data_IF_412098222415
#
_entry.id   IF_412098222415
#
_cell.length_a   1.000
_cell.length_b   1.000
_cell.length_c   1.000
_cell.angle_alpha   90.00
_cell.angle_beta   90.00
_cell.angle_gamma   90.00
#
_symmetry.space_group_name_H-M   'P 1'
#
loop_
_entity.id
_entity.type
_entity.pdbx_description
1 polymer ?
#
# COMPACT_ATOMS: atom_id res chain seq x y z
N UNK A 1 41.78 58.41 -26.84
CA UNK A 1 41.19 58.50 -28.36
C UNK A 1 41.21 57.01 -28.36
N UNK A 2 39.72 56.55 -28.04
CA UNK A 2 38.41 56.58 -29.34
C UNK A 2 38.73 55.14 -30.03
N UNK A 3 38.11 53.92 -29.60
CA UNK A 3 36.75 53.37 -30.12
C UNK A 3 36.09 52.75 -31.25
N UNK A 4 35.57 51.94 -30.92
CA UNK A 4 34.68 51.17 -31.89
C UNK A 4 35.14 49.51 -31.88
N UNK A 5 34.27 48.25 -32.33
CA UNK A 5 32.87 48.13 -32.42
C UNK A 5 32.47 46.69 -31.92
N UNK A 6 31.67 46.53 -31.63
CA UNK A 6 30.45 45.35 -31.11
C UNK A 6 30.32 44.51 -32.75
N UNK A 7 29.66 43.40 -32.72
CA UNK A 7 28.28 42.91 -32.43
C UNK A 7 28.55 41.51 -31.89
N UNK A 8 27.66 41.27 -30.86
CA UNK A 8 26.53 40.52 -30.55
C UNK A 8 26.54 39.34 -31.49
N UNK A 9 26.01 38.18 -31.04
CA UNK A 9 25.76 36.90 -31.18
C UNK A 9 24.94 36.46 -29.77
N UNK A 10 23.64 36.46 -29.62
CA UNK A 10 22.70 35.76 -28.64
C UNK A 10 22.85 34.38 -28.49
N UNK A 11 23.19 33.71 -27.21
CA UNK A 11 23.05 32.62 -26.75
C UNK A 11 21.80 32.57 -26.03
N UNK A 12 20.75 31.89 -26.87
CA UNK A 12 19.18 31.29 -26.08
C UNK A 12 19.54 30.24 -25.33
N UNK A 13 19.15 30.59 -24.33
CA UNK A 13 19.28 29.78 -23.38
C UNK A 13 18.22 28.97 -23.61
N UNK A 14 18.21 27.74 -24.46
CA UNK A 14 17.35 26.39 -24.08
C UNK A 14 16.72 25.53 -23.03
N UNK A 15 15.61 25.73 -22.69
CA UNK A 15 14.97 25.28 -21.76
C UNK A 15 15.59 25.07 -20.48
N UNK A 16 14.63 25.19 -19.40
CA UNK A 16 14.42 24.15 -18.09
C UNK A 16 13.74 22.82 -18.59
N UNK A 17 14.19 22.45 -18.32
CA UNK A 17 14.08 20.77 -18.44
C UNK A 17 13.11 20.63 -17.19
N UNK A 18 11.58 20.82 -17.13
CA UNK A 18 10.67 20.78 -16.09
C UNK A 18 11.17 19.16 -15.87
N UNK A 19 11.54 19.04 -14.41
CA UNK A 19 11.62 17.08 -13.85
C UNK A 19 10.08 16.81 -14.20
N UNK A 20 10.18 16.24 -15.40
CA UNK A 20 8.20 15.11 -15.28
C UNK A 20 8.90 14.28 -14.29
N UNK A 21 7.93 14.25 -13.00
CA UNK A 21 7.57 13.74 -12.07
C UNK A 21 6.95 12.08 -12.95
N UNK A 22 7.70 11.37 -13.32
CA UNK A 22 6.83 9.99 -13.85
C UNK A 22 6.65 9.42 -12.68
N UNK A 23 4.93 9.80 -12.37
CA UNK A 23 4.06 8.82 -11.60
C UNK A 23 4.65 7.49 -11.76
N UNK A 24 4.84 6.34 -11.07
CA UNK A 24 4.95 5.30 -11.07
C UNK A 24 3.85 5.00 -11.45
N UNK A 25 3.91 3.69 -12.80
CA UNK A 25 2.70 2.85 -13.33
C UNK A 25 2.25 2.42 -12.43
N UNK A 26 2.26 1.97 -10.96
CA UNK A 26 2.21 1.41 -9.99
C UNK A 26 1.26 2.42 -9.08
N UNK A 27 1.33 3.02 -9.10
CA UNK A 27 0.79 4.23 -8.42
C UNK A 27 -0.61 4.99 -8.70
N UNK A 28 -1.22 4.71 -10.00
CA UNK A 28 -2.37 5.11 -10.44
C UNK A 28 -3.19 3.80 -10.69
N UNK A 29 -2.46 2.41 -10.99
CA UNK A 29 -3.17 1.19 -10.50
C UNK A 29 -3.79 1.02 -9.13
N UNK A 30 -2.63 1.59 -8.06
CA UNK A 30 -3.05 1.20 -6.78
C UNK A 30 -3.96 2.37 -6.03
N UNK A 31 -4.22 3.62 -6.99
CA UNK A 31 -5.56 4.94 -6.59
C UNK A 31 -6.85 4.92 -7.47
N UNK A 32 -6.97 3.49 -8.36
CA UNK A 32 -7.79 3.12 -8.83
C UNK A 32 -8.49 1.92 -8.47
N UNK A 33 -7.76 1.19 -7.64
CA UNK A 33 -8.41 0.23 -6.71
C UNK A 33 -9.45 0.28 -6.38
N UNK A 34 -10.64 -0.27 -6.92
CA UNK A 34 -11.87 -0.53 -5.30
C UNK A 34 -11.73 -0.24 -3.99
N UNK A 35 -10.89 -0.63 -3.18
CA UNK A 35 -10.49 -0.95 -1.79
C UNK A 35 -10.42 0.31 -1.94
N UNK A 36 -9.11 1.23 -2.64
CA UNK A 36 -8.38 2.33 -2.41
C UNK A 36 -8.95 3.68 -1.63
N UNK A 37 -10.43 4.12 -1.67
CA UNK A 37 -11.28 4.55 -0.55
C UNK A 37 -11.78 4.15 0.72
N UNK A 38 -11.90 2.83 0.81
CA UNK A 38 -11.78 2.58 2.24
C UNK A 38 -11.04 2.44 3.33
N UNK A 39 -9.53 2.30 2.52
CA UNK A 39 -8.55 1.73 3.07
C UNK A 39 -8.00 3.36 3.71
N UNK A 40 -8.10 4.17 2.40
CA UNK A 40 -7.53 5.56 3.28
C UNK A 40 -8.92 6.33 4.44
N UNK A 41 -9.73 6.24 4.34
CA UNK A 41 -10.78 5.86 5.66
C UNK A 41 -10.59 5.23 6.88
N UNK A 42 -9.99 4.11 6.74
CA UNK A 42 -9.75 3.30 7.77
C UNK A 42 -8.44 3.93 8.55
N UNK A 43 -7.03 4.28 7.91
CA UNK A 43 -5.84 4.88 8.36
C UNK A 43 -6.49 6.39 8.39
N UNK A 44 -7.36 6.99 8.11
CA UNK A 44 -7.97 8.24 8.77
C UNK A 44 -8.34 8.48 9.77
N UNK A 45 -9.44 7.12 10.04
CA UNK A 45 -9.75 6.76 11.90
C UNK A 45 -9.04 6.49 12.53
N UNK A 46 -7.79 5.90 12.33
CA UNK A 46 -7.06 5.24 12.72
C UNK A 46 -6.09 6.53 13.71
N UNK A 47 -5.47 7.60 12.78
CA UNK A 47 -4.74 8.38 12.96
C UNK A 47 -5.90 9.59 13.69
N UNK A 48 -6.75 9.60 13.79
CA UNK A 48 -7.88 10.39 14.28
C UNK A 48 -7.96 10.21 15.80
N UNK A 49 -7.93 8.74 15.66
CA UNK A 49 -7.94 8.26 16.86
C UNK A 49 -6.53 7.97 17.83
N UNK A 50 -5.64 8.80 17.61
CA UNK A 50 -4.72 9.04 17.91
C UNK A 50 -3.33 8.17 18.07
N UNK A 51 -3.72 6.77 16.99
CA UNK A 51 -2.91 6.19 16.28
C UNK A 51 -1.51 6.14 15.78
N UNK A 52 -0.32 6.31 16.44
CA UNK A 52 0.76 6.18 15.85
C UNK A 52 1.56 5.25 14.98
N UNK A 53 1.01 4.16 15.25
CA UNK A 53 1.91 2.63 14.28
C UNK A 53 0.29 2.45 13.67
N UNK A 54 0.90 1.97 12.75
CA UNK A 54 -0.23 0.80 11.83
C UNK A 54 -0.01 -0.70 11.69
N UNK A 55 -0.49 -1.58 11.08
CA UNK A 55 0.14 -2.76 10.56
C UNK A 55 -1.22 -3.20 9.44
N UNK A 56 -0.84 -3.50 8.69
CA UNK A 56 -1.61 -3.74 7.47
C UNK A 56 -1.42 -5.23 7.02
N UNK A 57 -2.00 -5.89 6.96
CA UNK A 57 -2.24 -7.61 5.74
C UNK A 57 -2.58 -6.86 4.66
N UNK A 58 -1.96 -7.69 3.70
CA UNK A 58 -2.66 -7.76 2.46
C UNK A 58 -3.02 -9.32 1.99
N UNK A 59 -4.04 -9.53 1.69
CA UNK A 59 -4.25 -11.13 1.68
C UNK A 59 -4.46 -11.52 -0.05
N UNK A 60 -3.35 -12.01 -0.74
CA UNK A 60 -3.45 -11.84 -2.19
C UNK A 60 -2.98 -10.99 -2.74
N UNK A 61 -1.55 -10.48 -2.14
CA UNK A 61 -1.23 -9.23 -2.41
C UNK A 61 -0.74 -8.70 -4.06
N UNK A 62 -0.49 -10.05 -4.43
CA UNK A 62 0.28 -9.74 -5.90
C UNK A 62 1.55 -9.17 -6.10
N UNK A 63 1.80 -8.37 -6.82
CA UNK A 63 2.95 -7.71 -6.67
C UNK A 63 3.64 -6.56 -5.68
N UNK A 64 2.61 -6.64 -4.59
CA UNK A 64 2.53 -5.38 -3.67
C UNK A 64 2.07 -4.20 -3.72
N UNK A 65 1.61 -3.61 -4.97
CA UNK A 65 1.02 -2.38 -5.30
C UNK A 65 0.41 -1.78 -4.23
N UNK A 66 -0.55 -2.31 -4.02
CA UNK A 66 -1.69 -1.62 -3.10
C UNK A 66 -1.01 -1.62 -1.88
N UNK A 67 -0.63 -2.52 -1.17
CA UNK A 67 0.23 -2.54 0.13
C UNK A 67 1.20 -1.54 0.20
N UNK A 68 1.74 -1.24 -0.55
CA UNK A 68 2.78 -0.50 -0.42
C UNK A 68 2.47 0.88 -0.72
N UNK A 69 1.37 0.96 -1.75
CA UNK A 69 0.89 2.50 -1.67
C UNK A 69 0.00 2.80 -0.52
N UNK A 70 -0.81 1.82 0.10
CA UNK A 70 -1.07 1.95 1.50
C UNK A 70 -0.06 2.33 3.08
N UNK A 71 0.92 1.93 2.50
CA UNK A 71 1.95 2.24 4.15
C UNK A 71 2.29 3.36 3.40
N UNK A 72 2.92 4.00 2.21
CA UNK A 72 3.40 5.50 1.54
C UNK A 72 1.95 6.57 2.22
N UNK A 73 1.27 6.60 2.07
CA UNK A 73 0.13 7.09 2.27
C UNK A 73 -0.15 6.83 3.68
N UNK A 74 -0.06 5.61 4.59
CA UNK A 74 0.29 6.30 6.21
C UNK A 74 1.10 7.15 6.69
N UNK A 75 2.45 7.20 6.05
CA UNK A 75 3.63 7.58 6.30
C UNK A 75 2.95 9.16 5.70
N UNK A 76 2.38 9.69 4.72
CA UNK A 76 1.90 10.78 4.70
C UNK A 76 1.09 11.32 6.08
N UNK A 77 -0.07 10.62 6.26
CA UNK A 77 -1.02 10.54 7.59
C UNK A 77 -0.21 11.07 8.86
N UNK A 78 1.20 10.80 8.59
CA UNK A 78 1.79 11.33 10.13
C UNK A 78 2.00 9.86 10.77
N UNK A 79 1.95 8.88 10.68
CA UNK A 79 2.21 7.30 11.40
C UNK A 79 3.77 7.06 11.32
N UNK A 80 4.26 6.83 12.46
CA UNK A 80 5.46 6.69 12.87
C UNK A 80 6.21 5.67 12.56
N UNK A 81 5.52 4.53 12.90
CA UNK A 81 5.80 2.94 12.83
C UNK A 81 4.87 2.45 11.57
N UNK A 82 5.01 2.32 10.35
CA UNK A 82 4.11 0.93 9.79
C UNK A 82 4.58 -0.35 9.12
N UNK A 83 4.11 -1.06 9.51
CA UNK A 83 4.05 -2.71 9.70
C UNK A 83 3.55 -3.26 8.35
N UNK A 84 3.76 -3.93 7.58
CA UNK A 84 3.04 -4.22 6.23
C UNK A 84 3.95 -5.74 5.94
N UNK A 85 2.46 -6.53 5.84
CA UNK A 85 2.88 -7.81 5.61
C UNK A 85 1.96 -8.61 4.12
N UNK A 86 2.18 -9.00 3.27
CA UNK A 86 2.02 -9.23 2.12
C UNK A 86 2.04 -11.22 1.76
N UNK A 87 0.66 -11.26 1.60
CA UNK A 87 0.65 -12.87 1.29
C UNK A 87 0.29 -13.00 -0.42
N UNK A 88 1.04 -13.78 -0.80
CA UNK A 88 0.03 -14.56 -2.35
C UNK A 88 1.15 -15.81 -2.64
N UNK A 89 0.43 -17.24 -2.97
CA UNK A 89 0.68 -18.01 -3.54
C UNK A 89 1.81 -18.36 -4.79
N UNK A 90 1.86 -17.21 -5.37
CA UNK A 90 2.66 -16.86 -6.85
C UNK A 90 4.18 -16.11 -6.22
N UNK A 91 4.86 -17.54 -6.23
CA UNK A 91 6.28 -16.66 -5.75
C UNK A 91 6.99 -15.98 -6.33
N UNK A 92 6.25 -15.79 -7.72
CA UNK A 92 7.37 -14.94 -8.58
C UNK A 92 6.68 -13.11 -8.59
N UNK A 93 5.59 -13.37 -8.31
CA UNK A 93 4.84 -12.01 -7.48
C UNK A 93 5.15 -11.65 -6.49
N UNK A 94 5.57 -12.87 -5.51
CA UNK A 94 6.33 -12.46 -4.34
C UNK A 94 7.79 -12.02 -4.23
N UNK A 95 8.37 -12.25 -5.26
CA UNK A 95 9.75 -11.82 -5.91
C UNK A 95 9.92 -9.93 -6.65
N UNK A 96 8.56 -10.09 -7.45
CA UNK A 96 8.72 -8.49 -7.55
C UNK A 96 8.09 -7.73 -6.46
N UNK A 97 7.47 -8.27 -5.57
CA UNK A 97 6.93 -7.70 -4.37
C UNK A 97 8.16 -7.24 -3.37
N UNK A 98 8.79 -7.96 -3.28
CA UNK A 98 10.20 -7.79 -2.45
C UNK A 98 11.25 -7.04 -3.54
N UNK A 99 10.92 -6.94 -4.48
CA UNK A 99 11.95 -6.00 -5.03
C UNK A 99 11.30 -4.57 -5.08
N UNK A 100 9.83 -4.32 -5.33
CA UNK A 100 9.41 -3.41 -5.16
C UNK A 100 9.63 -2.20 -3.58
N UNK A 101 9.49 -2.94 -2.79
CA UNK A 101 9.78 -3.12 -1.69
C UNK A 101 11.11 -2.40 -1.03
N UNK A 102 12.29 -2.94 -1.84
CA UNK A 102 13.59 -2.57 -1.49
C UNK A 102 13.41 -1.18 -2.39
N UNK A 103 13.05 -0.93 -3.35
CA UNK A 103 12.79 0.36 -3.51
C UNK A 103 12.33 1.80 -3.19
N UNK A 104 11.36 1.49 -2.22
CA UNK A 104 10.69 2.32 -1.68
C UNK A 104 11.29 2.86 -0.30
N UNK A 105 12.39 2.37 0.00
CA UNK A 105 13.10 3.08 1.21
C UNK A 105 13.01 3.53 1.95
N UNK A 106 12.15 3.70 2.74
CA UNK A 106 11.70 4.11 4.03
C UNK A 106 12.08 3.45 5.23
N UNK A 107 12.66 3.75 6.32
CA UNK A 107 13.12 2.94 7.45
C UNK A 107 12.22 2.88 8.07
N UNK A 108 10.63 4.17 8.12
CA UNK A 108 9.95 3.79 8.66
C UNK A 108 8.48 2.98 8.46
N UNK A 109 9.07 2.19 7.38
CA UNK A 109 8.38 0.83 6.61
C UNK A 109 8.83 0.06 6.54
N UNK A 110 8.58 -1.00 7.96
CA UNK A 110 8.71 -2.38 7.62
C UNK A 110 7.64 -3.42 7.13
N UNK A 111 8.01 -3.96 5.53
CA UNK A 111 7.78 -4.17 5.13
C UNK A 111 8.03 -6.30 4.75
N UNK A 112 7.39 -6.77 4.88
CA UNK A 112 7.70 -8.81 4.30
C UNK A 112 6.50 -8.59 3.50
N UNK A 113 6.91 -9.96 2.72
CA UNK A 113 6.33 -10.86 1.79
C UNK A 113 6.30 -12.02 1.55
N UNK A 114 5.29 -12.73 1.96
CA UNK A 114 5.31 -14.80 1.88
C UNK A 114 4.44 -15.05 0.93
N UNK A 115 5.30 -16.32 0.41
CA UNK A 115 4.83 -16.91 -0.72
C UNK A 115 3.77 -18.09 -0.06
N UNK A 116 2.72 -18.31 -0.08
CA UNK A 116 2.15 -19.23 1.39
C UNK A 116 0.50 -19.09 0.81
N UNK A 117 -0.34 -20.27 2.02
CA UNK A 117 -1.49 -20.01 1.54
C UNK A 117 -1.98 -19.47 2.18
N UNK A 118 -3.07 -18.42 1.98
CA UNK A 118 -3.21 -17.55 2.47
C UNK A 118 -4.56 -17.40 3.70
N UNK A 119 -5.37 -18.94 3.77
CA UNK A 119 -5.76 -19.36 4.93
C UNK A 119 -5.34 -19.52 5.83
N UNK A 120 -3.90 -20.23 5.68
CA UNK A 120 -2.56 -20.77 6.69
C UNK A 120 -1.78 -19.72 7.48
N UNK A 121 -1.57 -18.46 6.65
CA UNK A 121 -1.22 -17.10 6.85
C UNK A 121 -2.56 -16.12 7.36
N UNK A 122 -3.35 -16.36 7.43
CA UNK A 122 -4.17 -15.52 7.74
C UNK A 122 -4.55 -16.42 9.17
N UNK A 123 -4.55 -17.79 9.50
CA UNK A 123 -4.36 -18.20 11.04
C UNK A 123 -3.29 -18.09 11.29
N UNK A 124 -1.95 -17.57 11.18
CA UNK A 124 -0.63 -17.58 11.86
C UNK A 124 -0.88 -15.91 12.57
N UNK A 125 -1.92 -14.82 11.84
CA UNK A 125 -2.36 -13.66 11.89
C UNK A 125 -2.99 -13.43 13.63
N UNK A 126 -3.85 -14.54 13.49
CA UNK A 126 -5.03 -14.01 14.74
C UNK A 126 -4.48 -14.34 16.22
N UNK A 127 -3.70 -14.52 16.80
CA UNK A 127 -2.06 -14.27 17.84
C UNK A 127 -1.94 -12.94 17.91
N UNK A 128 -2.44 -11.99 16.62
CA UNK A 128 -1.34 -10.78 16.95
C UNK A 128 -2.40 -10.06 15.60
N UNK A 129 -3.80 -10.00 16.01
CA UNK A 129 -4.38 -9.29 14.33
C UNK A 129 -3.74 -8.01 14.38
N UNK A 130 -4.42 -7.55 12.99
CA UNK A 130 -3.80 -6.64 11.58
C UNK A 130 -4.96 -5.22 12.57
N UNK A 131 -4.06 -4.47 12.36
CA UNK A 131 -5.23 -2.93 12.27
C UNK A 131 -6.09 -3.11 11.27
N UNK A 132 -5.65 -3.50 9.62
CA UNK A 132 -6.24 -3.46 8.61
C UNK A 132 -5.95 -4.79 7.90
N UNK A 133 -7.00 -5.53 7.15
CA UNK A 133 -6.45 -6.51 6.17
C UNK A 133 -7.57 -6.56 5.37
N UNK A 134 -5.92 -6.12 3.90
CA UNK A 134 -6.61 -6.17 3.10
C UNK A 134 -7.54 -7.66 2.57
N UNK A 135 -8.22 -8.10 1.54
CA UNK A 135 -8.13 -9.24 0.99
C UNK A 135 -9.11 -9.22 -0.93
N UNK A 136 -8.55 -9.91 -1.46
CA UNK A 136 -8.70 -9.92 -2.82
C UNK A 136 -10.37 -11.14 -3.02
N UNK A 137 -11.17 -10.85 -3.60
CA UNK A 137 -12.02 -12.47 -4.04
C UNK A 137 -12.52 -13.24 -2.95
N UNK A 138 -12.86 -12.86 -1.88
CA UNK A 138 -13.06 -14.20 -0.70
C UNK A 138 -14.05 -15.08 -0.76
N UNK A 139 -14.95 -14.21 -2.34
CA UNK A 139 -15.54 -15.41 -3.09
C UNK A 139 -15.21 -17.05 -3.21
N UNK A 140 -13.68 -16.87 -3.66
CA UNK A 140 -12.97 -17.92 -3.82
C UNK A 140 -12.39 -18.89 -2.86
N UNK A 141 -13.02 -17.81 -1.36
CA UNK A 141 -12.39 -18.74 -0.35
C UNK A 141 -13.83 -19.12 0.05
N UNK A 142 -14.62 -20.26 -0.30
CA UNK A 142 -16.23 -20.39 0.21
C UNK A 142 -16.25 -21.48 1.23
N UNK A 143 -15.12 -21.75 2.24
CA UNK A 143 -14.91 -22.66 3.52
C UNK A 143 -15.81 -21.45 4.80
N UNK A 144 -16.14 -22.13 5.54
CA UNK A 144 -17.01 -21.28 6.64
C UNK A 144 -15.55 -20.90 7.69
N UNK A 145 -14.22 -21.74 7.34
CA UNK A 145 -12.76 -21.56 7.82
C UNK A 145 -12.09 -20.54 7.28
N UNK A 146 -12.52 -19.53 5.90
CA UNK A 146 -11.67 -18.89 5.17
C UNK A 146 -12.35 -17.30 6.11
N UNK A 147 -13.64 -17.27 6.11
CA UNK A 147 -14.31 -16.29 6.19
C UNK A 147 -14.26 -15.94 7.74
N UNK A 148 -13.76 -16.77 8.98
CA UNK A 148 -13.35 -16.69 10.08
C UNK A 148 -12.03 -16.29 9.76
N UNK A 149 -10.73 -16.72 9.36
CA UNK A 149 -9.53 -16.52 9.36
C UNK A 149 -9.19 -15.32 9.39
N UNK A 150 -9.66 -14.46 8.20
CA UNK A 150 -9.93 -13.34 7.56
C UNK A 150 -10.57 -12.68 8.39
N UNK A 151 -11.76 -12.21 9.26
CA UNK A 151 -12.31 -11.78 10.51
C UNK A 151 -11.46 -11.71 12.00
N UNK A 152 -10.62 -13.08 11.62
CA UNK A 152 -9.62 -12.82 12.80
C UNK A 152 -8.00 -12.16 13.08
N UNK A 153 -7.99 -12.66 11.70
CA UNK A 153 -6.51 -11.90 11.20
C UNK A 153 -6.50 -10.38 11.35
N UNK A 154 -7.43 -9.21 11.71
CA UNK A 154 -7.86 -8.17 11.72
C UNK A 154 -8.37 -7.30 12.30
N UNK A 155 -8.67 -6.10 12.59
CA UNK A 155 -9.81 -5.28 13.57
C UNK A 155 -10.82 -4.94 12.29
N UNK A 156 -10.35 -4.41 10.91
CA UNK A 156 -10.55 -4.11 9.77
C UNK A 156 -10.68 -4.85 8.93
N UNK A 157 -11.73 -5.41 7.91
CA UNK A 157 -11.68 -6.13 6.79
C UNK A 157 -12.03 -5.40 5.76
N UNK A 158 -10.70 -5.14 4.99
CA UNK A 158 -11.37 -4.46 3.41
C UNK A 158 -10.97 -5.27 2.01
N UNK A 159 -12.29 -5.85 1.93
CA UNK A 159 -12.14 -6.77 0.26
C UNK A 159 -12.84 -6.28 -0.88
N UNK A 160 -12.58 -6.79 -2.22
CA UNK A 160 -13.18 -6.13 -3.49
C UNK A 160 -14.30 -6.51 -3.58
N UNK A 161 -15.65 -7.12 -2.39
CA UNK A 161 -16.87 -7.29 -2.32
C UNK A 161 -17.57 -5.51 -2.70
N UNK A 162 -18.62 -5.43 -3.75
CA UNK A 162 -19.22 -4.51 -3.85
C UNK A 162 -20.50 -4.44 -2.83
N UNK A 163 -20.21 -5.20 -1.86
CA UNK A 163 -21.29 -5.90 -0.96
C UNK A 163 -21.41 -5.85 0.91
N UNK A 164 -19.78 -5.68 1.09
CA UNK A 164 -19.21 -6.30 2.20
C UNK A 164 -19.29 -5.00 3.56
N UNK A 165 -19.99 -4.17 3.72
CA UNK A 165 -19.80 -3.17 5.03
C UNK A 165 -19.94 -4.00 6.22
N UNK A 166 -19.21 -4.52 6.86
CA UNK A 166 -19.36 -5.34 8.38
C UNK A 166 -18.54 -4.50 9.14
N UNK A 167 -19.35 -3.55 10.00
CA UNK A 167 -18.82 -2.48 11.14
C UNK A 167 -19.36 -3.50 11.94
N UNK A 168 -17.99 -4.16 12.62
CA UNK A 168 -18.07 -5.32 13.94
C UNK A 168 -17.80 -3.93 14.89
N UNK A 169 -18.56 -3.06 15.60
CA UNK A 169 -18.27 -2.58 16.97
C UNK A 169 -18.30 -3.20 17.88
N UNK A 170 -17.52 -3.67 18.61
CA UNK A 170 -17.22 -4.40 19.88
C UNK A 170 -18.24 -3.57 20.75
N UNK A 171 -19.00 -3.18 21.66
CA UNK A 171 -19.03 -2.90 22.88
C UNK A 171 -18.58 -3.55 24.28
#
# INVERSE_FOLDING_TARGET
>A
MNVFNLPIWSRTVIGAVKRTCTAQPDSEAAVDDPRWPRIQAALLELQSGGRHAVRIVDADCGAGTLLLHAMGHARQLGFTAVEGHGIDRSSLLIGRARLAARHAADPALGVDFEAADMITALRDEQDLPADIVICHDLSRYRPPEAARAVRNAGRVVIADDAACNVQGIAA
#
